data_IF_168386614781
#
_entry.id   IF_168386614781
#
_cell.length_a   1.000
_cell.length_b   1.000
_cell.length_c   1.000
_cell.angle_alpha   90.00
_cell.angle_beta   90.00
_cell.angle_gamma   90.00
#
_symmetry.space_group_name_H-M   'P 1'
#
loop_
_entity.id
_entity.type
_entity.pdbx_description
1 polymer ?
#
# COMPACT_ATOMS: atom_id res chain seq x y z
N UNK A 1 9.46 10.55 10.40
CA UNK A 1 8.47 8.68 10.21
C UNK A 1 9.17 8.01 11.81
N UNK A 2 8.32 7.21 11.71
CA UNK A 2 8.35 6.01 12.35
C UNK A 2 8.97 4.75 12.30
N UNK A 3 9.78 4.30 12.60
CA UNK A 3 10.10 2.85 11.91
C UNK A 3 9.09 1.70 12.26
N UNK A 4 8.48 0.86 11.40
CA UNK A 4 7.96 0.00 11.31
C UNK A 4 8.80 -1.61 11.01
N UNK A 5 8.51 -2.57 11.73
CA UNK A 5 8.90 -3.49 10.97
C UNK A 5 7.73 -4.46 10.64
N UNK A 6 7.56 -5.65 10.08
CA UNK A 6 6.52 -6.77 9.94
C UNK A 6 7.55 -7.77 8.83
N UNK A 7 6.55 -8.85 8.99
CA UNK A 7 7.46 -10.21 8.25
C UNK A 7 6.32 -9.85 6.90
N UNK A 8 7.01 -10.37 5.59
CA UNK A 8 6.17 -10.63 4.24
C UNK A 8 6.93 -12.00 3.62
N UNK A 9 6.06 -12.20 2.92
CA UNK A 9 6.47 -13.56 1.96
C UNK A 9 7.06 -13.32 1.04
N UNK A 10 8.33 -14.13 0.84
CA UNK A 10 9.55 -13.69 -0.04
C UNK A 10 9.10 -13.31 -1.43
N UNK A 11 8.13 -14.12 -2.48
CA UNK A 11 7.50 -13.64 -3.33
C UNK A 11 7.06 -11.91 -3.89
N UNK A 12 6.40 -11.47 -2.36
CA UNK A 12 5.74 -10.18 -2.47
C UNK A 12 7.07 -9.38 -2.43
N UNK A 13 8.14 -9.54 -1.31
CA UNK A 13 9.05 -8.45 -1.50
C UNK A 13 10.31 -8.84 -2.98
N UNK A 14 10.27 -9.71 -3.56
CA UNK A 14 10.68 -9.86 -4.88
C UNK A 14 10.29 -9.13 -6.36
N UNK A 15 8.68 -8.57 -6.19
CA UNK A 15 8.03 -8.18 -7.06
C UNK A 15 8.20 -6.35 -6.28
N UNK A 16 8.12 -6.28 -4.63
CA UNK A 16 8.67 -4.39 -4.49
C UNK A 16 10.09 -4.18 -4.98
N UNK A 17 10.85 -5.10 -5.13
CA UNK A 17 12.21 -4.91 -5.58
C UNK A 17 11.87 -4.53 -6.85
N UNK A 18 11.64 -5.70 -7.64
CA UNK A 18 11.20 -5.11 -9.23
C UNK A 18 10.74 -3.99 -9.51
N UNK A 19 9.74 -3.71 -8.54
CA UNK A 19 9.50 -2.18 -8.96
C UNK A 19 10.56 -0.95 -8.53
N UNK A 20 11.18 -1.10 -7.87
CA UNK A 20 12.57 -0.03 -7.64
C UNK A 20 13.35 -0.38 -8.48
N UNK A 21 13.77 -1.03 -8.61
CA UNK A 21 14.57 -2.01 -10.17
C UNK A 21 14.86 -0.83 -11.34
N UNK A 22 13.03 -1.10 -11.88
CA UNK A 22 12.74 -0.60 -12.94
C UNK A 22 12.52 0.87 -12.72
N UNK A 23 12.72 1.47 -11.70
CA UNK A 23 12.46 3.08 -11.69
C UNK A 23 11.80 3.34 -11.21
N UNK A 24 10.10 2.61 -11.17
CA UNK A 24 8.87 3.14 -10.42
C UNK A 24 8.55 3.86 -9.19
N UNK A 25 9.56 3.15 -8.16
CA UNK A 25 9.72 3.50 -7.00
C UNK A 25 11.27 3.75 -6.61
N UNK A 26 11.40 4.85 -5.56
CA UNK A 26 12.94 5.48 -5.29
C UNK A 26 12.88 4.12 -4.36
N UNK A 27 12.28 3.37 -3.45
CA UNK A 27 12.70 2.46 -2.57
C UNK A 27 11.08 1.44 -2.29
N UNK A 28 11.57 0.50 -1.92
CA UNK A 28 11.01 -0.69 -1.37
C UNK A 28 9.91 0.44 0.09
N UNK A 29 10.71 1.19 0.77
CA UNK A 29 10.00 2.01 1.74
C UNK A 29 8.26 3.24 0.83
N UNK A 30 8.86 3.29 -0.04
CA UNK A 30 7.84 4.33 -0.98
C UNK A 30 7.22 3.46 -1.58
N UNK A 31 7.63 2.47 -2.19
CA UNK A 31 6.15 1.25 -2.82
C UNK A 31 5.36 1.03 -1.61
N UNK A 32 5.65 0.56 -0.57
CA UNK A 32 4.81 0.46 0.40
C UNK A 32 3.70 1.46 1.29
N UNK A 33 4.54 2.93 1.08
CA UNK A 33 3.90 3.82 1.41
C UNK A 33 2.43 3.75 0.26
N UNK A 34 2.82 3.78 -0.76
CA UNK A 34 2.12 4.41 -1.77
C UNK A 34 0.71 3.13 -1.65
N UNK A 35 1.28 1.88 -1.66
CA UNK A 35 0.53 1.11 -1.67
C UNK A 35 -0.33 0.65 0.07
N UNK A 36 0.04 1.60 1.08
CA UNK A 36 -1.21 2.00 1.90
C UNK A 36 -2.00 3.06 1.76
N UNK A 37 -1.31 4.46 1.30
CA UNK A 37 -2.02 5.25 1.04
C UNK A 37 -3.54 4.31 0.18
N UNK A 38 -3.17 4.09 -0.79
CA UNK A 38 -4.19 3.41 -1.77
C UNK A 38 -5.21 2.45 -1.54
N UNK A 39 -4.81 1.85 -0.59
CA UNK A 39 -5.77 0.73 0.91
C UNK A 39 -6.82 1.80 1.37
N UNK A 40 -6.22 2.77 2.13
CA UNK A 40 -6.58 3.90 3.00
C UNK A 40 -7.87 4.68 1.69
N UNK A 41 -7.79 5.25 0.93
CA UNK A 41 -8.46 5.50 0.12
C UNK A 41 -9.28 4.83 -0.25
N UNK A 42 -9.32 3.75 -0.77
CA UNK A 42 -10.20 2.88 -1.14
C UNK A 42 -11.05 2.10 -0.03
N UNK A 43 -10.69 2.25 0.85
CA UNK A 43 -11.67 1.34 2.09
C UNK A 43 -12.55 2.79 2.81
N UNK A 44 -12.05 4.08 2.68
CA UNK A 44 -12.88 5.30 2.97
C UNK A 44 -13.79 5.29 1.90
N UNK A 45 -13.76 5.12 0.74
CA UNK A 45 -14.69 5.51 0.07
C UNK A 45 -15.65 4.57 0.50
N UNK A 46 -15.53 3.45 0.19
CA UNK A 46 -16.61 2.46 0.30
C UNK A 46 -17.03 2.57 1.79
N UNK A 47 -16.71 2.82 3.02
CA UNK A 47 -17.22 3.21 4.13
C UNK A 47 -18.27 4.50 3.72
N UNK A 48 -17.70 4.86 3.19
CA UNK A 48 -18.78 6.55 2.76
C UNK A 48 -19.81 5.74 1.79
N UNK A 49 -19.76 4.96 0.57
CA UNK A 49 -21.15 4.68 0.49
C UNK A 49 -22.02 3.55 0.93
N UNK A 50 -21.44 2.96 1.98
CA UNK A 50 -22.30 2.15 3.08
C UNK A 50 -23.06 3.03 3.63
N UNK A 51 -22.79 3.92 4.36
CA UNK A 51 -22.79 4.99 5.52
C UNK A 51 -24.32 6.01 4.63
N UNK A 52 -24.15 5.97 3.29
CA UNK A 52 -25.38 6.72 2.55
C UNK A 52 -26.37 5.36 1.52
N UNK A 53 -25.87 4.19 1.54
CA UNK A 53 -26.48 3.38 1.35
C UNK A 53 -27.41 2.59 2.04
N UNK A 54 -27.27 2.74 3.74
CA UNK A 54 -28.01 2.39 4.63
C UNK A 54 -28.43 3.73 5.56
N UNK A 55 -28.48 4.69 5.13
CA UNK A 55 -29.12 6.04 6.01
C UNK A 55 -30.60 6.20 5.33
#
# INVERSE_FOLDING_TARGET
MVLVTFHIPIPLLRELDRLVEEGKFPSRSEAIRHAIIQLLARERQRTQIHEVLVA
#
